data_IF_158214102826
#
_entry.id   IF_158214102826
#
_cell.length_a   1.000
_cell.length_b   1.000
_cell.length_c   1.000
_cell.angle_alpha   90.00
_cell.angle_beta   90.00
_cell.angle_gamma   90.00
#
_symmetry.space_group_name_H-M   'P 1'
#
loop_
_entity.id
_entity.type
_entity.pdbx_description
1 polymer ?
#
# COMPACT_ATOMS: atom_id res chain seq x y z
N UNK A 1 -25.42 -15.20 -4.54
CA UNK A 1 -26.15 -16.55 -4.53
C UNK A 1 -26.57 -17.30 -3.36
N UNK A 2 -27.78 -17.55 -3.85
CA UNK A 2 -28.85 -17.97 -2.58
C UNK A 2 -28.84 -19.41 -2.32
N UNK A 3 -27.82 -19.56 -1.70
CA UNK A 3 -27.48 -20.87 -1.35
C UNK A 3 -28.62 -21.77 -0.37
N UNK A 4 -29.98 -20.85 -0.28
CA UNK A 4 -31.20 -21.80 0.63
C UNK A 4 -32.06 -22.41 -0.10
N UNK A 5 -31.62 -22.01 -1.57
CA UNK A 5 -32.65 -23.03 -2.76
C UNK A 5 -31.98 -24.38 -3.17
N UNK A 6 -31.04 -24.85 -2.71
CA UNK A 6 -30.25 -26.41 -2.72
C UNK A 6 -30.72 -27.00 -1.19
N UNK A 7 -31.46 -28.26 -1.39
CA UNK A 7 -31.47 -28.65 -0.20
C UNK A 7 -30.05 -29.70 -0.02
N UNK A 8 -29.24 -28.88 0.51
CA UNK A 8 -28.34 -29.64 1.28
C UNK A 8 -29.17 -30.85 2.05
N UNK A 9 -28.68 -32.03 1.17
CA UNK A 9 -29.49 -33.05 2.12
C UNK A 9 -28.68 -33.97 3.31
N UNK A 10 -28.73 -32.85 4.05
CA UNK A 10 -27.83 -33.04 5.77
C UNK A 10 -29.39 -32.98 6.50
N UNK A 11 -29.24 -34.22 7.53
CA UNK A 11 -29.75 -33.99 8.87
C UNK A 11 -29.57 -32.58 9.68
N UNK A 12 -29.80 -31.47 10.09
CA UNK A 12 -29.30 -30.81 10.90
C UNK A 12 -29.27 -31.35 12.16
N UNK A 13 -28.09 -31.13 12.67
CA UNK A 13 -28.01 -31.46 14.06
C UNK A 13 -28.07 -30.59 14.85
N UNK A 14 -28.52 -30.33 16.11
CA UNK A 14 -28.56 -29.24 16.92
C UNK A 14 -27.69 -29.60 18.34
N UNK A 15 -27.07 -28.25 18.62
CA UNK A 15 -25.64 -28.77 19.33
C UNK A 15 -25.67 -29.77 20.79
N UNK A 16 -27.40 -30.03 21.45
CA UNK A 16 -26.58 -30.98 22.24
C UNK A 16 -27.22 -32.80 21.19
N UNK A 17 -26.86 -32.51 20.20
CA UNK A 17 -26.44 -34.11 19.16
C UNK A 17 -25.24 -34.31 18.92
N UNK A 18 -24.49 -32.98 19.20
CA UNK A 18 -23.19 -33.13 19.17
C UNK A 18 -22.33 -34.07 20.07
N UNK A 19 -22.71 -33.63 21.21
CA UNK A 19 -21.84 -34.78 22.31
C UNK A 19 -22.37 -36.41 22.12
N UNK A 20 -23.25 -36.64 21.14
CA UNK A 20 -23.96 -38.02 20.53
C UNK A 20 -23.55 -38.84 19.54
N UNK A 21 -22.36 -37.71 19.00
CA UNK A 21 -21.59 -38.63 18.06
C UNK A 21 -19.97 -38.47 18.42
N UNK A 22 -19.52 -39.56 17.38
CA UNK A 22 -18.02 -39.81 17.42
C UNK A 22 -17.60 -38.37 16.89
N UNK A 23 -17.16 -37.50 18.11
CA UNK A 23 -16.59 -36.13 17.21
C UNK A 23 -14.74 -36.71 17.82
N UNK A 24 -14.03 -36.28 16.46
CA UNK A 24 -13.02 -36.26 16.71
C UNK A 24 -12.39 -34.71 16.49
N UNK A 25 -11.94 -33.88 17.74
CA UNK A 25 -11.29 -32.75 17.58
C UNK A 25 -9.86 -32.48 17.22
N UNK A 26 -8.90 -32.10 16.75
CA UNK A 26 -7.73 -32.24 16.39
C UNK A 26 -7.10 -30.51 16.42
N UNK A 27 -6.50 -29.95 16.98
CA UNK A 27 -5.67 -28.77 16.73
C UNK A 27 -4.57 -29.02 15.32
N UNK A 28 -4.74 -28.46 13.78
CA UNK A 28 -4.00 -28.89 13.39
C UNK A 28 -2.53 -28.17 13.37
N UNK A 29 -1.25 -28.43 13.27
CA UNK A 29 -0.31 -27.88 13.39
C UNK A 29 -0.10 -27.07 12.03
N UNK A 30 -0.85 -25.95 11.77
CA UNK A 30 0.01 -25.39 10.36
C UNK A 30 0.99 -24.77 9.88
N UNK A 31 2.14 -25.29 9.58
CA UNK A 31 3.09 -25.16 9.56
C UNK A 31 3.09 -24.24 8.34
N UNK A 32 3.35 -22.95 7.64
CA UNK A 32 2.66 -22.24 6.64
C UNK A 32 4.25 -21.30 6.56
N UNK A 33 4.76 -21.36 5.51
CA UNK A 33 5.70 -20.06 4.99
C UNK A 33 4.85 -19.05 3.91
N UNK A 34 4.96 -17.94 4.19
CA UNK A 34 4.50 -16.67 3.19
C UNK A 34 5.78 -16.63 2.47
N UNK A 35 5.35 -17.07 0.84
CA UNK A 35 6.39 -15.97 0.12
C UNK A 35 5.47 -14.59 -0.55
N UNK A 36 6.18 -13.85 -1.05
CA UNK A 36 5.84 -12.97 -1.28
C UNK A 36 5.11 -12.80 -2.52
N UNK A 37 4.89 -14.00 -3.19
CA UNK A 37 4.28 -14.06 -4.78
C UNK A 37 5.26 -13.37 -5.43
N UNK A 38 5.07 -13.78 -6.87
CA UNK A 38 5.41 -13.43 -7.95
C UNK A 38 5.49 -11.61 -8.30
N UNK A 39 4.06 -10.89 -8.17
CA UNK A 39 3.84 -9.46 -8.31
C UNK A 39 4.84 -8.55 -7.05
N UNK A 40 5.34 -8.87 -6.22
CA UNK A 40 5.54 -8.19 -4.73
C UNK A 40 6.83 -8.52 -4.59
N UNK A 41 7.68 -9.79 -5.16
CA UNK A 41 9.07 -9.91 -4.82
C UNK A 41 9.39 -9.52 -5.85
N UNK A 42 9.12 -9.19 -7.25
CA UNK A 42 9.98 -8.14 -8.12
C UNK A 42 9.62 -7.19 -7.68
N UNK A 43 8.71 -5.98 -7.29
CA UNK A 43 8.48 -4.58 -6.50
C UNK A 43 9.90 -4.45 -5.71
N UNK A 44 9.58 -5.09 -4.76
CA UNK A 44 10.56 -5.61 -3.49
C UNK A 44 12.34 -5.02 -4.09
N UNK A 45 12.41 -5.96 -5.34
CA UNK A 45 13.63 -5.94 -6.03
C UNK A 45 13.94 -5.34 -6.44
N UNK A 46 12.90 -4.33 -6.94
CA UNK A 46 13.32 -2.83 -8.21
C UNK A 46 13.42 -1.50 -6.98
N UNK A 47 12.53 -1.99 -5.67
CA UNK A 47 12.94 -0.80 -4.59
C UNK A 47 14.33 -0.81 -4.09
N UNK A 48 14.72 -1.98 -4.09
CA UNK A 48 16.30 -2.26 -3.98
C UNK A 48 17.26 -1.79 -5.16
N UNK A 49 16.71 -1.15 -5.97
CA UNK A 49 17.46 -1.24 -6.94
C UNK A 49 16.89 0.61 -7.40
N UNK A 50 16.04 0.80 -6.53
CA UNK A 50 15.91 2.31 -6.53
C UNK A 50 14.61 2.76 -7.21
N UNK A 51 14.19 2.14 -8.30
CA UNK A 51 13.12 2.03 -9.03
C UNK A 51 12.00 1.64 -8.90
N UNK A 52 10.78 2.01 -9.45
CA UNK A 52 9.44 1.76 -9.03
C UNK A 52 8.77 0.92 -10.21
N UNK A 53 8.07 -0.22 -10.21
CA UNK A 53 7.45 -0.85 -11.19
C UNK A 53 5.71 -0.72 -10.85
N UNK A 54 5.49 -1.30 -11.88
CA UNK A 54 3.64 -1.25 -11.96
C UNK A 54 3.35 -2.75 -13.30
N UNK A 55 2.55 -2.95 -13.11
CA UNK A 55 1.64 -3.68 -13.99
C UNK A 55 0.77 -3.32 -14.90
N UNK A 56 0.99 -3.35 -16.15
CA UNK A 56 -0.34 -3.26 -17.31
C UNK A 56 -1.32 -4.10 -17.37
N UNK A 57 -2.28 -3.86 -17.22
CA UNK A 57 -3.55 -4.52 -18.08
C UNK A 57 -3.99 -4.13 -19.80
N UNK A 58 -3.49 -5.56 -20.95
CA UNK A 58 -3.74 -4.43 -22.05
C UNK A 58 -5.04 -5.01 -22.44
N UNK A 59 -5.99 -4.86 -21.57
CA UNK A 59 -7.28 -5.10 -22.26
C UNK A 59 -8.39 -3.76 -21.45
N UNK A 60 -7.67 -3.34 -20.44
CA UNK A 60 -8.01 -1.25 -19.80
C UNK A 60 -7.16 -0.96 -20.01
N UNK A 61 -6.11 -0.92 -20.53
CA UNK A 61 -4.49 -0.53 -20.72
C UNK A 61 -4.21 0.77 -18.92
N UNK A 62 -4.36 0.25 -17.44
CA UNK A 62 -4.57 0.32 -16.31
C UNK A 62 -3.45 -0.41 -16.01
N UNK A 63 -2.56 0.55 -15.55
CA UNK A 63 -1.00 0.88 -14.79
C UNK A 63 -1.35 0.81 -13.07
N UNK A 64 -1.35 -0.62 -12.90
CA UNK A 64 -1.63 -0.49 -10.98
C UNK A 64 -0.61 -0.72 -10.21
N UNK A 65 -0.17 -0.05 -9.47
CA UNK A 65 0.82 0.31 -8.31
C UNK A 65 -0.04 0.11 -7.01
N UNK A 66 0.74 -0.60 -6.18
CA UNK A 66 1.69 -1.91 -6.20
C UNK A 66 1.36 -3.02 -7.62
N UNK A 67 2.24 -3.78 -8.06
CA UNK A 67 2.02 -4.31 -8.99
C UNK A 67 1.12 -5.86 -8.67
N UNK A 68 -0.04 -6.08 -9.52
CA UNK A 68 -1.06 -7.24 -9.27
C UNK A 68 -1.19 -8.44 -10.02
N UNK A 69 -1.17 -9.35 -10.17
CA UNK A 69 -1.28 -10.45 -10.81
C UNK A 69 -2.47 -10.62 -11.62
N UNK A 70 -3.80 -9.95 -11.18
CA UNK A 70 -4.71 -9.88 -12.01
C UNK A 70 -5.44 -8.46 -11.96
N UNK A 71 -5.87 -8.19 -12.77
CA UNK A 71 -7.17 -6.81 -12.82
C UNK A 71 -8.08 -7.13 -12.29
N UNK A 72 -8.55 -6.18 -11.14
CA UNK A 72 -9.60 -5.83 -10.67
C UNK A 72 -10.96 -5.76 -11.39
N UNK A 73 -10.75 -4.76 -12.55
CA UNK A 73 -11.59 -4.92 -13.29
C UNK A 73 -12.40 -5.01 -14.32
N UNK A 74 -11.19 -6.19 -14.46
CA UNK A 74 -10.97 -6.61 -15.94
C UNK A 74 -11.15 -7.97 -15.61
N UNK A 75 -10.66 -8.96 -14.50
CA UNK A 75 -11.01 -9.94 -14.12
C UNK A 75 -9.78 -10.96 -14.79
N UNK A 76 -9.04 -10.29 -15.14
CA UNK A 76 -8.23 -10.95 -16.18
C UNK A 76 -6.58 -11.46 -15.48
N UNK A 77 -5.69 -11.62 -15.55
CA UNK A 77 -4.56 -11.90 -15.34
C UNK A 77 -3.59 -10.86 -16.06
N UNK A 78 -2.70 -9.86 -15.66
CA UNK A 78 -2.33 -8.55 -15.82
C UNK A 78 -0.97 -9.10 -17.10
N UNK A 79 -0.68 -8.00 -17.60
CA UNK A 79 0.36 -8.68 -18.94
C UNK A 79 2.03 -7.86 -18.36
N UNK A 80 1.89 -6.68 -19.04
CA UNK A 80 3.62 -5.81 -19.13
C UNK A 80 4.15 -5.16 -17.56
N UNK A 81 5.24 -5.62 -17.11
CA UNK A 81 5.89 -4.87 -16.22
C UNK A 81 6.25 -3.45 -16.86
N UNK A 82 5.98 -2.46 -16.30
CA UNK A 82 5.94 -0.83 -16.47
C UNK A 82 6.99 -0.84 -15.59
N UNK A 83 7.88 0.52 -15.52
CA UNK A 83 8.66 1.15 -15.03
C UNK A 83 7.79 2.57 -14.63
N UNK A 84 7.79 2.93 -13.97
CA UNK A 84 6.98 4.34 -13.35
C UNK A 84 7.97 4.96 -12.89
N UNK A 85 7.74 6.62 -12.54
CA UNK A 85 8.56 7.44 -12.28
C UNK A 85 8.64 7.39 -10.77
N UNK A 86 9.18 8.10 -10.20
CA UNK A 86 9.80 8.24 -8.56
C UNK A 86 8.90 9.57 -8.25
N UNK A 87 8.11 10.02 -9.47
CA UNK A 87 7.76 11.89 -8.91
C UNK A 87 6.29 10.80 -8.46
N UNK A 88 5.07 12.13 -8.10
CA UNK A 88 4.06 11.77 -7.75
C UNK A 88 3.10 12.99 -7.29
N UNK A 89 2.38 13.03 -6.81
CA UNK A 89 1.29 14.11 -6.15
C UNK A 89 0.62 13.66 -5.18
N UNK A 90 0.43 14.33 -4.22
CA UNK A 90 -0.10 14.16 -2.78
C UNK A 90 -1.44 14.37 -3.57
N UNK A 91 -2.24 12.68 -3.25
CA UNK A 91 -3.82 12.44 -3.65
C UNK A 91 -4.34 13.25 -2.21
N UNK A 92 -4.15 12.69 -1.11
CA UNK A 92 -4.66 13.29 0.38
C UNK A 92 -3.44 13.02 1.39
N UNK A 93 -3.56 13.54 2.53
CA UNK A 93 -2.62 13.71 3.44
C UNK A 93 -3.39 13.28 4.83
N UNK A 94 -2.59 13.40 6.25
CA UNK A 94 -3.02 13.27 7.91
C UNK A 94 -1.78 13.69 8.15
N UNK A 95 -1.97 14.95 9.33
CA UNK A 95 -1.19 15.61 10.35
C UNK A 95 -1.36 14.25 11.44
N UNK A 96 -0.73 13.29 11.87
CA UNK A 96 -0.67 12.39 12.92
C UNK A 96 0.04 13.20 14.12
N UNK A 97 0.06 13.68 14.78
CA UNK A 97 0.44 13.87 16.30
C UNK A 97 0.75 12.57 17.54
N UNK A 98 0.28 11.54 16.80
CA UNK A 98 0.18 10.35 18.04
C UNK A 98 1.24 9.45 17.57
N UNK A 99 2.26 8.65 18.17
CA UNK A 99 2.92 7.79 18.12
C UNK A 99 2.49 6.53 17.66
N UNK A 100 2.93 5.14 16.79
CA UNK A 100 2.59 4.51 16.36
C UNK A 100 2.13 3.37 18.50
N UNK A 101 2.60 3.67 19.22
CA UNK A 101 2.08 3.42 20.51
C UNK A 101 1.04 3.75 21.17
N UNK A 102 0.11 4.72 20.27
CA UNK A 102 -0.54 5.73 21.06
C UNK A 102 -0.46 6.97 21.39
N UNK A 103 1.28 7.17 22.08
CA UNK A 103 1.79 8.01 23.07
C UNK A 103 1.22 9.18 22.34
N UNK A 104 1.72 10.30 22.80
CA UNK A 104 1.34 11.95 22.22
C UNK A 104 2.87 12.49 21.31
N UNK A 105 2.97 13.05 20.75
CA UNK A 105 4.17 13.68 20.26
C UNK A 105 4.82 14.80 21.32
N UNK A 106 5.87 14.71 21.76
CA UNK A 106 6.41 15.69 22.54
C UNK A 106 5.76 17.35 21.47
N UNK A 107 5.55 18.54 22.25
CA UNK A 107 5.12 20.02 22.04
C UNK A 107 6.32 20.04 21.70
N UNK A 108 5.54 20.84 19.91
CA UNK A 108 6.34 21.52 18.88
C UNK A 108 7.66 20.28 18.46
N UNK A 109 7.49 18.64 18.73
CA UNK A 109 8.24 17.77 17.29
C UNK A 109 7.12 18.03 16.26
N UNK A 110 7.84 17.66 15.46
CA UNK A 110 7.07 17.64 13.83
C UNK A 110 5.96 16.46 14.11
N UNK A 111 4.62 16.38 13.66
CA UNK A 111 4.16 15.52 13.30
C UNK A 111 4.59 14.46 12.07
N UNK A 112 4.08 13.36 12.10
CA UNK A 112 3.99 12.37 11.20
C UNK A 112 3.29 12.75 10.09
N UNK A 113 3.67 13.12 8.64
CA UNK A 113 2.76 12.98 7.77
C UNK A 113 2.26 12.39 6.52
N UNK A 114 1.90 11.32 6.45
CA UNK A 114 1.42 9.97 6.07
C UNK A 114 0.46 10.43 4.96
N UNK A 115 0.96 10.27 3.25
CA UNK A 115 0.07 10.24 2.31
C UNK A 115 0.15 9.45 1.50
N UNK A 116 -1.16 9.33 0.61
CA UNK A 116 -1.63 8.82 -0.44
C UNK A 116 -0.76 9.54 -1.58
N UNK A 117 0.02 9.05 -2.37
CA UNK A 117 0.75 9.79 -3.43
C UNK A 117 0.41 8.86 -4.98
N UNK A 118 -0.57 9.31 -5.99
CA UNK A 118 -0.24 9.23 -6.83
C UNK A 118 0.44 9.19 -7.80
N UNK A 119 1.21 7.97 -8.41
CA UNK A 119 2.63 8.15 -8.80
C UNK A 119 2.36 8.08 -10.22
N UNK A 120 3.16 9.26 -10.94
CA UNK A 120 3.38 9.68 -12.35
C UNK A 120 3.78 8.39 -13.05
N UNK A 121 2.99 8.62 -14.40
CA UNK A 121 3.59 7.08 -15.11
C UNK A 121 2.34 5.80 -14.70
N UNK A 122 2.14 5.91 -13.75
CA UNK A 122 0.79 4.95 -13.13
C UNK A 122 -0.89 5.69 -13.76
N UNK A 123 -1.62 4.65 -13.72
CA UNK A 123 -3.12 5.14 -14.09
C UNK A 123 -3.48 6.07 -12.38
N UNK A 124 -4.21 7.00 -12.69
CA UNK A 124 -5.45 7.87 -12.29
C UNK A 124 -5.81 7.06 -11.08
N UNK A 125 -5.36 7.46 -9.64
CA UNK A 125 -5.82 6.76 -8.21
C UNK A 125 -4.61 5.75 -7.92
N UNK A 126 -4.11 5.10 -8.92
CA UNK A 126 -2.48 4.54 -8.30
C UNK A 126 -1.59 5.14 -8.16
N UNK A 127 -0.74 4.24 -6.43
CA UNK A 127 -0.12 5.33 -5.91
C UNK A 127 0.61 4.08 -4.81
N UNK A 128 1.07 5.01 -3.66
CA UNK A 128 1.43 4.39 -2.68
C UNK A 128 1.08 5.38 -1.38
N UNK A 129 1.04 4.65 -0.33
CA UNK A 129 0.78 5.41 1.34
C UNK A 129 2.44 5.29 1.69
N UNK A 130 3.11 6.87 1.75
CA UNK A 130 4.07 6.99 1.68
C UNK A 130 4.38 8.20 3.07
N UNK A 131 5.66 8.57 3.82
CA UNK A 131 5.76 9.46 4.55
C UNK A 131 6.16 10.75 3.60
N UNK A 132 5.51 12.13 3.81
CA UNK A 132 5.77 13.12 3.44
C UNK A 132 7.46 13.87 4.51
N UNK A 133 8.35 14.12 3.63
CA UNK A 133 9.27 14.91 4.51
C UNK A 133 10.00 16.18 3.76
N UNK A 134 10.88 16.95 4.18
CA UNK A 134 11.12 17.88 3.29
C UNK A 134 10.31 19.40 3.38
N UNK A 135 9.12 19.25 3.86
CA UNK A 135 8.43 20.61 3.98
C UNK A 135 7.50 20.46 5.45
N UNK A 136 7.60 21.53 5.60
CA UNK A 136 6.63 22.21 6.88
C UNK A 136 5.04 21.89 7.20
N UNK A 137 4.26 21.30 8.06
CA UNK A 137 3.30 21.14 8.39
C UNK A 137 1.92 21.79 7.98
N UNK A 138 2.68 22.96 7.72
CA UNK A 138 1.30 23.97 7.40
C UNK A 138 1.55 24.58 5.95
N UNK A 139 2.17 23.77 5.05
CA UNK A 139 2.43 24.33 3.39
C UNK A 139 1.95 22.74 2.74
N UNK A 140 2.01 21.98 3.85
CA UNK A 140 1.61 20.83 2.91
C UNK A 140 -0.04 20.64 2.21
N UNK A 141 0.16 20.59 1.26
CA UNK A 141 -1.33 20.58 0.10
C UNK A 141 -1.89 19.35 -0.55
N UNK A 142 -2.87 19.01 -0.92
CA UNK A 142 -3.41 18.62 -1.72
C UNK A 142 -3.00 18.44 -3.22
N UNK A 143 -2.92 18.06 -4.34
CA UNK A 143 -1.94 18.70 -5.28
C UNK A 143 -0.34 18.85 -5.45
N UNK A 144 0.56 18.71 -4.32
CA UNK A 144 1.85 18.95 -4.41
C UNK A 144 2.14 18.16 -5.10
N UNK A 145 3.50 18.49 -5.98
CA UNK A 145 4.02 17.53 -6.92
C UNK A 145 5.40 17.10 -6.05
N UNK A 146 5.34 16.44 -5.44
CA UNK A 146 7.10 15.42 -4.89
C UNK A 146 7.46 14.28 -5.55
N UNK A 147 8.70 13.93 -5.00
CA UNK A 147 9.70 13.33 -5.27
C UNK A 147 9.97 12.21 -4.26
N UNK A 148 10.69 10.96 -4.87
CA UNK A 148 10.98 9.82 -3.73
C UNK A 148 12.13 10.55 -3.82
N UNK A 149 12.63 10.66 -2.12
CA UNK A 149 14.03 10.31 -1.63
C UNK A 149 14.31 9.25 -1.14
N UNK A 150 14.94 8.64 -1.94
CA UNK A 150 15.55 7.17 -1.45
C UNK A 150 16.78 7.11 0.00
N UNK A 151 17.20 6.05 0.32
CA UNK A 151 18.48 5.75 0.97
C UNK A 151 19.49 5.35 -0.06
N UNK A 152 20.61 5.60 0.52
CA UNK A 152 21.81 5.16 0.03
C UNK A 152 21.33 3.42 -0.77
N UNK A 153 22.11 3.32 -2.16
CA UNK A 153 21.93 2.20 -2.51
C UNK A 153 22.40 0.75 -1.77
N UNK A 154 23.51 1.29 -1.13
CA UNK A 154 23.89 0.13 0.04
C UNK A 154 23.06 -0.03 1.21
N UNK A 155 21.87 0.51 1.53
CA UNK A 155 21.43 0.53 2.69
C UNK A 155 19.82 0.68 2.24
N UNK A 156 19.63 -0.29 0.67
CA UNK A 156 18.81 -0.72 0.51
C UNK A 156 18.20 -2.03 0.68
N UNK A 157 17.15 -2.70 1.09
CA UNK A 157 16.81 -4.09 1.51
C UNK A 157 16.07 -4.78 0.70
N UNK A 158 15.63 -3.92 -0.30
CA UNK A 158 14.08 -4.11 -1.34
C UNK A 158 12.51 -4.24 0.04
N UNK A 159 12.70 -2.74 1.04
CA UNK A 159 11.58 -2.50 1.29
C UNK A 159 10.88 -1.62 0.95
N UNK A 160 9.22 -1.08 1.05
CA UNK A 160 9.09 0.12 0.93
C UNK A 160 9.90 1.25 1.86
N UNK A 161 10.48 1.41 3.11
CA UNK A 161 11.48 2.29 3.44
C UNK A 161 12.76 2.40 2.73
N UNK A 162 13.12 1.77 1.37
CA UNK A 162 14.29 2.04 0.65
C UNK A 162 13.63 3.43 0.26
N UNK A 163 12.38 3.76 0.22
CA UNK A 163 12.57 5.46 0.11
C UNK A 163 12.36 5.63 1.64
N UNK A 164 13.32 7.01 1.97
CA UNK A 164 12.73 7.70 3.13
C UNK A 164 11.87 8.37 3.26
N UNK A 165 11.44 9.08 2.23
CA UNK A 165 9.98 10.10 2.44
C UNK A 165 9.91 10.50 0.89
N UNK A 166 8.90 11.07 0.39
CA UNK A 166 8.79 12.14 -0.53
C UNK A 166 8.44 13.37 -0.33
N UNK A 167 9.32 14.40 -0.81
CA UNK A 167 9.81 15.63 -0.26
C UNK A 167 9.13 16.88 -1.94
N UNK A 168 9.13 17.30 -1.45
CA UNK A 168 8.17 18.76 -2.50
C UNK A 168 9.26 18.90 -3.97
N UNK A 169 9.04 19.18 -5.34
CA UNK A 169 9.86 18.93 -6.10
C UNK A 169 10.14 20.76 -6.78
N UNK A 170 8.93 21.32 -6.08
CA UNK A 170 8.98 22.97 -5.90
C UNK A 170 9.00 23.24 -4.81
N UNK A 171 10.29 24.33 -4.22
CA UNK A 171 9.75 25.15 -2.85
C UNK A 171 8.58 25.40 -3.02
N UNK A 172 7.55 25.32 -1.91
CA UNK A 172 6.13 26.18 -1.55
C UNK A 172 7.01 27.57 -1.30
N UNK A 173 6.36 28.71 -2.14
CA UNK A 173 6.76 29.83 -1.93
C UNK A 173 5.95 30.19 -0.77
N UNK A 174 7.43 30.58 0.28
CA UNK A 174 6.82 31.06 1.22
C UNK A 174 5.61 31.99 1.33
N UNK A 175 4.29 31.62 1.51
CA UNK A 175 3.49 32.24 2.12
C UNK A 175 3.68 33.34 2.64
N UNK A 176 3.88 34.46 2.61
CA UNK A 176 3.76 36.07 2.92
C UNK A 176 3.52 35.86 4.53
N UNK A 177 4.67 36.38 5.11
CA UNK A 177 4.67 37.17 7.01
C UNK A 177 3.63 37.74 7.08
N UNK A 178 2.45 37.19 8.06
CA UNK A 178 1.33 38.11 8.62
C UNK A 178 1.99 38.38 9.59
N UNK A 179 1.96 40.28 8.88
CA UNK A 179 2.06 41.06 9.86
C UNK A 179 0.95 41.42 11.09
#
# INVERSE_FOLDING_TARGET
MELEKYPLGGTALSSAQADKVLTVSMTPEMKYAWDNGPAISRYLEELKNGRIIAKKCNKCDRIMIPPRMFCELCWCPTDDWMFVEDTGTVNTFSLCYVNWDASRLPKGAKPHMPAVIEIDGASPGMGMLHMLGGVEPEDVRIGMKVKAVWKKPQEREGSITDIMHFAPIEQAQKGRSKK
#
